data_IF_220890965089
#
_entry.id   IF_220890965089
#
_cell.length_a   1.000
_cell.length_b   1.000
_cell.length_c   1.000
_cell.angle_alpha   90.00
_cell.angle_beta   90.00
_cell.angle_gamma   90.00
#
_symmetry.space_group_name_H-M   'P 1'
#
loop_
_entity.id
_entity.type
_entity.pdbx_description
1 polymer ?
#
# COMPACT_ATOMS: atom_id res chain seq x y z
N UNK A 1 -8.27 -13.83 -4.60
CA UNK A 1 -8.30 -14.22 -3.48
C UNK A 1 -6.82 -15.80 -4.07
N UNK A 2 -6.10 -15.45 -2.88
CA UNK A 2 -5.37 -16.79 -2.94
C UNK A 2 -5.69 -18.23 -3.07
N UNK A 3 -5.86 -19.03 -3.86
CA UNK A 3 -6.42 -20.22 -4.29
C UNK A 3 -5.95 -21.25 -3.65
N UNK A 4 -4.41 -20.73 -3.27
CA UNK A 4 -3.74 -22.11 -2.62
C UNK A 4 -3.41 -22.28 -1.25
N UNK A 5 -3.69 -23.05 -0.05
CA UNK A 5 -4.09 -22.98 1.53
C UNK A 5 -2.30 -22.89 1.64
N UNK A 6 -1.49 -23.01 1.47
CA UNK A 6 0.39 -22.93 1.17
C UNK A 6 0.94 -21.41 1.37
N UNK A 7 -0.62 -20.54 0.77
CA UNK A 7 0.05 -18.99 0.17
C UNK A 7 -0.81 -18.49 1.32
N UNK A 8 -1.47 -18.54 2.29
CA UNK A 8 -2.24 -18.20 3.15
C UNK A 8 -0.97 -17.39 4.17
N UNK A 9 0.10 -17.81 4.34
CA UNK A 9 0.82 -17.38 5.42
C UNK A 9 1.00 -15.47 4.55
N UNK A 10 0.86 -15.58 3.45
CA UNK A 10 1.31 -13.89 2.84
C UNK A 10 0.13 -13.03 3.56
N UNK A 11 1.21 -11.51 3.43
CA UNK A 11 0.21 -10.20 4.55
C UNK A 11 -0.85 -10.16 2.74
N UNK A 12 -0.90 -10.66 1.97
CA UNK A 12 -2.27 -9.88 1.25
C UNK A 12 -2.96 -11.43 0.81
N UNK A 13 -3.18 -12.49 1.51
CA UNK A 13 -3.98 -13.67 1.11
C UNK A 13 -5.35 -13.74 0.66
N UNK A 14 -5.85 -12.18 1.03
CA UNK A 14 -7.30 -11.76 0.23
C UNK A 14 -6.98 -10.35 0.04
N UNK A 15 -7.30 -9.83 -1.23
CA UNK A 15 -7.54 -8.74 -2.11
C UNK A 15 -8.84 -8.13 -2.26
N UNK A 16 -9.67 -7.09 -2.18
CA UNK A 16 -11.08 -6.80 -2.43
C UNK A 16 -10.55 -5.93 -3.45
N UNK A 17 -11.12 -5.51 -4.22
CA UNK A 17 -11.44 -4.17 -4.71
C UNK A 17 -12.65 -3.58 -4.66
N UNK A 18 -12.48 -2.52 -4.65
CA UNK A 18 -14.18 -1.32 -5.22
C UNK A 18 -13.67 0.10 -4.96
N UNK A 19 -14.33 0.81 -5.36
CA UNK A 19 -14.42 1.98 -6.30
C UNK A 19 -14.18 3.12 -4.63
N UNK A 20 -13.49 4.14 -4.88
CA UNK A 20 -12.76 4.93 -3.71
C UNK A 20 -14.07 6.12 -3.61
N UNK A 21 -15.56 5.87 -4.11
CA UNK A 21 -16.68 6.97 -3.90
C UNK A 21 -16.98 6.15 -2.98
N UNK A 22 -16.97 4.92 -2.90
CA UNK A 22 -17.59 4.19 -2.13
C UNK A 22 -17.41 3.39 -0.57
N UNK A 23 -15.91 4.20 -0.56
CA UNK A 23 -15.09 3.90 0.67
C UNK A 23 -16.50 4.24 2.09
N UNK A 24 -17.12 5.59 2.56
CA UNK A 24 -17.58 5.80 3.52
C UNK A 24 -18.22 4.37 3.70
N UNK A 25 -18.82 4.06 2.72
CA UNK A 25 -20.55 2.95 2.88
C UNK A 25 -19.40 1.64 3.62
N UNK A 26 -18.86 1.59 2.48
CA UNK A 26 -18.04 0.39 2.60
C UNK A 26 -17.26 0.12 3.80
N UNK A 27 -16.78 1.05 4.57
CA UNK A 27 -16.39 1.32 6.07
C UNK A 27 -16.94 0.56 6.95
N UNK A 28 -18.45 1.03 6.94
CA UNK A 28 -19.23 0.41 7.70
C UNK A 28 -19.98 -0.96 7.28
N UNK A 29 -19.61 -1.78 6.38
CA UNK A 29 -19.75 -2.81 6.22
C UNK A 29 -18.69 -3.36 6.45
N UNK A 30 -17.62 -2.54 6.41
CA UNK A 30 -15.70 -3.27 7.11
C UNK A 30 -16.00 -3.47 8.79
N UNK A 31 -16.45 -2.41 8.97
CA UNK A 31 -16.85 -2.00 10.93
C UNK A 31 -17.38 -3.81 11.48
N UNK A 32 -18.51 -3.91 10.76
CA UNK A 32 -19.58 -4.82 11.47
C UNK A 32 -18.45 -6.68 10.68
N UNK A 33 -17.80 -6.40 9.76
CA UNK A 33 -17.23 -7.66 9.46
C UNK A 33 -16.25 -8.13 10.03
N UNK A 34 -15.76 -7.11 9.96
CA UNK A 34 -14.45 -6.84 11.10
C UNK A 34 -14.18 -7.45 12.40
N UNK A 35 -15.39 -6.69 13.17
CA UNK A 35 -15.67 -7.34 14.30
C UNK A 35 -16.13 -8.03 14.77
N UNK A 36 -17.20 -9.11 13.65
CA UNK A 36 -17.33 -10.49 14.09
C UNK A 36 -16.38 -11.62 13.31
N UNK A 37 -15.63 -11.20 13.27
CA UNK A 37 -14.73 -11.70 12.35
C UNK A 37 -12.86 -11.74 12.67
N UNK A 38 -12.50 -11.25 13.70
CA UNK A 38 -11.17 -10.12 14.26
C UNK A 38 -10.18 -11.13 14.41
N UNK A 39 -10.90 -12.38 15.55
CA UNK A 39 -9.93 -13.33 15.36
C UNK A 39 -9.41 -14.19 14.68
N UNK A 40 -9.69 -13.76 13.57
CA UNK A 40 -9.15 -14.78 12.50
C UNK A 40 -8.04 -13.98 11.60
N UNK A 41 -8.00 -12.76 11.82
CA UNK A 41 -7.41 -11.37 11.50
C UNK A 41 -5.27 -11.78 12.12
N UNK A 42 -4.44 -11.96 11.67
CA UNK A 42 -2.88 -11.90 11.79
C UNK A 42 -2.98 -9.93 12.23
N UNK A 43 -2.40 -9.95 12.96
CA UNK A 43 -1.52 -8.41 13.11
C UNK A 43 -1.37 -7.26 11.70
N UNK A 44 -0.33 -8.26 11.20
CA UNK A 44 0.94 -7.39 10.32
C UNK A 44 -0.24 -6.97 9.31
N UNK A 45 0.50 -5.64 8.48
CA UNK A 45 0.02 -5.77 7.20
C UNK A 45 0.97 -5.51 6.27
N UNK A 46 0.87 -5.45 4.53
CA UNK A 46 2.06 -5.17 3.64
C UNK A 46 2.39 -4.07 3.82
N UNK A 47 3.81 -3.74 3.84
CA UNK A 47 4.23 -2.56 3.35
C UNK A 47 3.26 -1.80 2.31
N UNK A 48 3.55 -0.48 2.76
CA UNK A 48 3.29 0.92 1.89
C UNK A 48 1.50 1.01 2.09
N UNK A 49 1.31 0.35 2.93
CA UNK A 49 -1.20 0.02 3.06
C UNK A 49 -1.08 1.16 3.92
N UNK A 50 -2.04 2.20 4.04
CA UNK A 50 -2.61 2.30 5.42
C UNK A 50 -3.44 1.33 6.00
N UNK A 51 -2.82 1.15 7.65
CA UNK A 51 -3.46 0.23 8.32
C UNK A 51 -4.91 0.75 8.47
N UNK A 52 -6.09 0.30 8.49
CA UNK A 52 -7.28 0.54 9.00
C UNK A 52 -7.60 -0.02 10.84
N UNK A 53 -7.07 -1.58 10.47
CA UNK A 53 -7.06 -2.18 12.09
C UNK A 53 -6.40 -3.52 11.89
N UNK A 54 -5.71 -4.06 12.90
CA UNK A 54 -4.87 -5.02 12.58
C UNK A 54 -5.16 -5.94 11.87
N UNK A 55 -3.92 -6.27 10.59
CA UNK A 55 -4.78 -7.50 9.72
C UNK A 55 -5.40 -7.01 8.33
N UNK A 56 -6.05 -5.62 8.58
CA UNK A 56 -6.60 -5.05 7.14
C UNK A 56 -6.02 -3.80 7.28
N UNK A 57 -5.27 -3.72 5.75
CA UNK A 57 -4.97 -2.58 5.33
C UNK A 57 -5.71 -2.21 4.00
N UNK A 58 -5.55 -0.67 3.35
CA UNK A 58 -5.91 -0.32 2.43
C UNK A 58 -4.96 0.49 1.42
N UNK A 59 -5.24 0.37 0.14
CA UNK A 59 -3.83 1.17 -0.86
C UNK A 59 -5.10 1.54 -1.86
N UNK A 60 -4.77 2.61 -2.48
CA UNK A 60 -5.20 2.93 -3.68
C UNK A 60 -4.61 2.08 -5.27
N UNK A 61 -5.19 1.33 -5.97
CA UNK A 61 -4.89 1.12 -7.55
C UNK A 61 -4.18 2.07 -8.15
N UNK A 62 -2.87 1.43 -8.51
CA UNK A 62 -1.82 2.62 -9.15
C UNK A 62 -2.52 3.24 -10.62
N UNK A 63 -2.20 3.91 -10.43
CA UNK A 63 -2.79 5.24 -11.67
C UNK A 63 -1.66 5.36 -12.30
N UNK A 64 -0.59 5.07 -11.82
CA UNK A 64 0.79 5.10 -13.16
C UNK A 64 1.39 3.83 -12.70
N UNK A 65 1.27 2.72 -13.72
CA UNK A 65 1.70 1.29 -13.91
C UNK A 65 3.13 1.47 -14.52
N UNK A 66 4.21 1.07 -14.21
CA UNK A 66 5.31 0.74 -15.06
C UNK A 66 5.15 -0.91 -15.81
N UNK A 67 4.59 -1.11 -16.06
CA UNK A 67 4.25 -2.71 -16.73
C UNK A 67 2.79 -2.44 -17.09
N UNK A 68 2.29 -3.87 -17.54
CA UNK A 68 0.74 -3.95 -17.93
C UNK A 68 0.12 -4.74 -17.17
N UNK A 69 0.99 -5.65 -16.44
CA UNK A 69 0.49 -6.39 -15.37
C UNK A 69 1.54 -6.16 -14.41
N UNK A 70 0.98 -4.95 -13.17
CA UNK A 70 1.49 -4.35 -11.87
C UNK A 70 0.66 -4.58 -10.74
N UNK A 71 0.89 -5.17 -9.59
CA UNK A 71 -0.06 -5.08 -8.38
C UNK A 71 0.81 -3.89 -7.69
N UNK A 72 0.09 -3.16 -6.47
CA UNK A 72 0.42 -2.16 -5.39
C UNK A 72 1.98 -2.66 -5.02
N UNK A 73 1.90 -3.48 -4.66
CA UNK A 73 3.40 -3.81 -4.24
C UNK A 73 4.76 -3.66 -5.32
N UNK A 74 4.24 -4.41 -6.30
CA UNK A 74 5.10 -4.63 -7.36
C UNK A 74 5.51 -2.90 -7.21
N UNK A 75 4.75 -2.17 -8.15
CA UNK A 75 4.50 -0.42 -8.34
C UNK A 75 5.23 0.17 -7.36
N UNK A 76 4.80 -0.05 -5.46
CA UNK A 76 5.95 1.14 -4.81
C UNK A 76 7.42 0.14 -4.53
N UNK A 77 7.56 -0.85 -4.49
CA UNK A 77 9.11 -1.54 -4.41
C UNK A 77 9.71 -0.90 -6.05
N UNK A 78 9.21 -1.03 -7.10
CA UNK A 78 9.55 -0.42 -8.45
C UNK A 78 10.41 1.00 -8.31
N UNK A 79 9.73 2.03 -7.66
CA UNK A 79 9.79 3.60 -7.25
C UNK A 79 11.19 3.51 -6.20
N UNK A 80 10.96 2.27 -5.04
CA UNK A 80 12.43 2.60 -4.39
C UNK A 80 13.58 2.28 -5.08
N UNK A 81 13.43 0.80 -5.83
CA UNK A 81 14.53 0.32 -6.58
C UNK A 81 14.89 1.19 -7.45
N UNK A 82 14.18 2.38 -8.52
CA UNK A 82 14.79 3.31 -9.12
C UNK A 82 15.41 4.42 -8.60
N UNK A 83 15.27 4.83 -7.06
CA UNK A 83 15.96 5.56 -6.41
C UNK A 83 17.03 5.19 -6.16
N UNK A 84 17.26 3.65 -5.30
CA UNK A 84 18.53 3.26 -5.59
C UNK A 84 19.23 2.81 -6.44
N UNK A 85 19.15 2.70 -7.81
CA UNK A 85 19.46 2.62 -9.01
C UNK A 85 20.01 4.03 -9.34
N UNK A 86 19.40 4.84 -9.19
CA UNK A 86 19.84 6.09 -9.76
C UNK A 86 20.70 6.92 -8.55
N UNK A 87 20.64 6.57 -7.40
CA UNK A 87 21.54 7.21 -6.08
C UNK A 87 23.43 6.44 -6.63
N UNK A 88 23.28 4.95 -6.76
CA UNK A 88 24.38 4.17 -7.78
C UNK A 88 24.64 5.03 -9.05
N UNK A 89 24.05 5.04 -10.22
CA UNK A 89 24.62 5.85 -10.93
C UNK A 89 25.32 7.22 -11.01
N UNK A 90 25.02 7.81 -9.77
CA UNK A 90 25.74 9.43 -9.47
C UNK A 90 26.76 9.07 -8.21
N UNK A 91 27.11 7.57 -8.48
CA UNK A 91 28.35 7.32 -8.05
C UNK A 91 28.42 7.67 -6.32
N UNK A 92 26.97 7.74 -5.53
CA UNK A 92 27.07 8.10 -4.30
C UNK A 92 25.85 6.75 -3.79
N UNK A 93 26.74 5.79 -3.03
CA UNK A 93 25.40 5.13 -2.42
C UNK A 93 25.22 5.04 -0.72
N UNK A 94 25.64 6.06 -0.38
CA UNK A 94 25.33 6.92 1.32
C UNK A 94 24.18 6.11 1.59
N UNK A 95 23.58 5.89 3.02
CA UNK A 95 22.10 5.95 3.74
C UNK A 95 21.43 7.28 2.89
N UNK A 96 22.39 8.16 3.49
CA UNK A 96 21.42 9.65 3.27
C UNK A 96 21.30 9.94 1.38
N UNK A 97 21.79 9.74 0.63
CA UNK A 97 21.95 9.77 -1.00
C UNK A 97 20.95 8.77 -1.30
N UNK A 98 20.80 7.25 -0.93
CA UNK A 98 19.76 6.46 -1.40
C UNK A 98 18.44 6.67 -1.02
N UNK A 99 18.13 7.48 0.41
CA UNK A 99 17.26 7.67 0.94
C UNK A 99 16.21 8.82 0.05
N UNK A 100 17.42 10.14 -0.05
CA UNK A 100 17.05 11.17 -0.96
C UNK A 100 16.67 10.71 -2.51
N UNK A 101 17.49 9.91 -2.82
CA UNK A 101 16.93 9.45 -4.31
C UNK A 101 15.70 8.73 -4.30
N UNK A 102 15.45 7.64 -3.52
CA UNK A 102 14.03 7.52 -3.52
C UNK A 102 12.94 8.51 -3.22
N UNK A 103 12.95 9.58 -2.19
CA UNK A 103 12.06 10.50 -2.36
C UNK A 103 11.67 11.36 -3.38
N UNK A 104 13.10 11.52 -4.15
CA UNK A 104 13.06 11.96 -5.42
C UNK A 104 12.51 11.43 -6.60
N UNK A 105 12.20 10.09 -6.05
CA UNK A 105 11.37 8.80 -7.40
C UNK A 105 9.87 9.33 -6.76
N UNK A 106 9.88 8.74 -5.46
CA UNK A 106 8.47 9.64 -5.07
C UNK A 106 7.55 10.93 -5.71
N UNK A 107 8.38 11.95 -5.80
CA UNK A 107 8.34 12.98 -6.12
C UNK A 107 8.43 13.32 -7.34
N UNK A 108 8.70 12.67 -8.21
CA UNK A 108 8.73 12.69 -9.72
C UNK A 108 6.92 12.39 -10.31
N UNK A 109 6.50 10.75 -9.65
CA UNK A 109 5.54 10.75 -9.57
C UNK A 109 4.35 11.29 -8.80
N UNK A 110 4.42 12.50 -7.91
CA UNK A 110 3.94 13.24 -7.65
C UNK A 110 2.67 12.26 -6.45
N UNK A 111 3.81 11.28 -5.75
CA UNK A 111 3.40 10.19 -4.33
C UNK A 111 3.84 10.92 -3.17
N UNK A 112 3.33 11.51 -2.44
CA UNK A 112 3.83 11.54 -0.80
C UNK A 112 4.80 10.11 -0.55
N UNK A 113 5.48 10.18 -0.16
CA UNK A 113 6.32 9.17 0.39
C UNK A 113 6.33 8.85 2.17
N UNK A 114 5.38 9.85 2.79
CA UNK A 114 4.48 9.48 3.74
C UNK A 114 3.30 8.92 3.45
N UNK A 115 2.65 8.93 2.30
CA UNK A 115 1.53 8.44 2.23
C UNK A 115 1.06 7.48 1.21
N UNK A 116 2.18 6.49 1.11
CA UNK A 116 2.70 5.61 -0.05
C UNK A 116 1.65 4.98 -0.52
N UNK A 117 0.34 4.79 0.01
CA UNK A 117 -0.71 4.07 -0.24
C UNK A 117 -1.91 4.75 -0.74
N UNK A 118 -1.67 6.02 -1.51
CA UNK A 118 -2.72 6.88 -1.84
C UNK A 118 -1.67 7.31 -3.52
N UNK A 119 -2.11 7.59 -4.28
CA UNK A 119 -1.89 8.12 -5.58
C UNK A 119 -1.75 9.56 -5.53
N UNK A 120 -0.85 9.77 -6.68
CA UNK A 120 -0.92 11.17 -6.76
C UNK A 120 -2.06 12.14 -6.93
N UNK A 121 -2.06 13.31 -5.73
CA UNK A 121 -3.24 14.26 -5.50
C UNK A 121 -4.11 13.91 -5.25
N UNK A 122 -4.52 12.20 -5.21
CA UNK A 122 -5.74 11.80 -4.36
C UNK A 122 -5.86 12.36 -2.59
N UNK A 123 -7.04 12.69 -1.77
CA UNK A 123 -7.46 13.11 -1.18
C UNK A 123 -7.46 11.91 0.42
N UNK A 124 -6.85 11.50 1.09
CA UNK A 124 -7.19 10.62 2.57
C UNK A 124 -8.20 11.09 3.08
N UNK A 125 -9.42 9.76 2.46
CA UNK A 125 -10.42 9.84 2.74
C UNK A 125 -10.42 8.51 4.07
N UNK A 126 -9.45 7.95 4.40
CA UNK A 126 -9.49 6.89 4.47
C UNK A 126 -9.24 6.17 6.67
N UNK A 127 -10.69 6.73 6.59
CA UNK A 127 -10.98 6.70 8.20
C UNK A 127 -10.35 5.24 8.95
N UNK A 128 -9.61 5.16 9.71
CA UNK A 128 -9.37 3.43 10.22
C UNK A 128 -11.07 3.33 11.07
N UNK A 129 -10.78 1.55 11.23
CA UNK A 129 -11.89 1.43 12.30
C UNK A 129 -12.15 1.85 13.21
N UNK A 130 -13.44 1.45 13.96
CA UNK A 130 -13.44 2.28 15.59
C UNK A 130 -13.26 1.14 15.90
N UNK A 131 -12.24 0.32 17.24
CA UNK A 131 -12.14 -0.73 17.76
C UNK A 131 -12.35 -0.06 19.34
N UNK A 132 -13.52 -0.60 19.41
CA UNK A 132 -14.09 -0.63 20.79
C UNK A 132 -13.30 -1.47 21.66
#
# INVERSE_FOLDING_TARGET
MLYNPSDYGRYDSGVLYFEKINYQAFRQILQTVYTENQSYFQAEVPLFTKLLAPGLALAEEPDRKFTIQESFGMNRCQIVANGLLEARQKGDESPENRLKSVFDQFSLLRIDWQRPYLNSNSEDIYAPLNLC
#
